data_IF_939331270660
#
_entry.id   IF_939331270660
#
_cell.length_a   1.000
_cell.length_b   1.000
_cell.length_c   1.000
_cell.angle_alpha   90.00
_cell.angle_beta   90.00
_cell.angle_gamma   90.00
#
_symmetry.space_group_name_H-M   'P 1'
#
loop_
_entity.id
_entity.type
_entity.pdbx_description
1 polymer ?
#
# COMPACT_ATOMS: atom_id res chain seq x y z
N UNK A 1 4.68 -7.60 74.09
CA UNK A 1 6.45 -7.89 73.75
C UNK A 1 5.59 -9.44 72.30
N UNK A 2 6.22 -8.79 71.86
CA UNK A 2 5.94 -9.88 70.23
C UNK A 2 5.88 -8.86 68.89
N UNK A 3 7.45 -9.27 68.37
CA UNK A 3 7.54 -7.44 67.56
C UNK A 3 7.36 -7.59 66.44
N UNK A 4 6.88 -6.38 66.47
CA UNK A 4 7.15 -4.87 65.26
C UNK A 4 7.36 -6.00 63.37
N UNK A 5 6.41 -5.17 62.65
CA UNK A 5 6.76 -5.68 61.35
C UNK A 5 7.68 -5.18 60.29
N UNK A 6 8.43 -6.35 59.58
CA UNK A 6 9.03 -6.03 58.44
C UNK A 6 8.31 -6.06 57.32
N UNK A 7 7.98 -4.38 56.82
CA UNK A 7 7.55 -4.18 55.39
C UNK A 7 8.84 -4.19 54.67
N UNK A 8 8.73 -4.68 53.68
CA UNK A 8 9.84 -5.15 52.80
C UNK A 8 9.79 -3.74 52.04
N UNK A 9 10.85 -3.38 51.84
CA UNK A 9 11.04 -1.88 50.95
C UNK A 9 10.57 -2.44 49.40
N UNK A 10 9.24 -1.65 48.62
CA UNK A 10 9.60 -1.57 46.99
C UNK A 10 10.89 -1.17 46.89
N UNK A 11 12.05 -1.73 45.93
CA UNK A 11 12.68 -1.40 45.54
C UNK A 11 12.50 -0.31 44.41
N UNK A 12 12.73 1.03 43.61
CA UNK A 12 12.65 1.77 43.08
C UNK A 12 12.57 1.08 41.72
N UNK A 13 11.46 1.54 40.87
CA UNK A 13 11.83 0.92 39.36
C UNK A 13 12.89 1.72 38.74
N UNK A 14 13.60 0.74 38.21
CA UNK A 14 15.18 1.05 37.80
C UNK A 14 14.66 1.79 36.36
N UNK A 15 14.97 2.97 35.79
CA UNK A 15 14.67 3.59 34.80
C UNK A 15 14.98 3.00 33.34
N UNK A 16 13.89 2.49 32.73
CA UNK A 16 14.23 1.49 31.29
C UNK A 16 15.65 2.02 30.90
N UNK A 17 16.05 1.37 30.13
CA UNK A 17 17.18 2.14 28.74
C UNK A 17 16.76 2.22 28.07
N UNK A 18 16.19 3.13 27.85
CA UNK A 18 15.69 3.65 26.54
C UNK A 18 16.96 2.93 25.62
N UNK A 19 16.58 1.90 24.27
CA UNK A 19 16.64 1.40 23.45
C UNK A 19 17.98 2.61 22.73
N UNK A 20 19.41 2.57 22.33
CA UNK A 20 19.87 3.50 21.81
C UNK A 20 19.69 3.57 20.20
N UNK A 21 18.22 3.17 19.72
CA UNK A 21 17.93 3.31 18.65
C UNK A 21 17.62 4.56 18.46
N UNK A 22 17.56 4.93 17.15
CA UNK A 22 16.99 6.35 17.12
C UNK A 22 15.26 6.11 17.05
N UNK A 23 14.60 6.71 17.38
CA UNK A 23 13.02 6.59 17.63
C UNK A 23 12.34 6.74 16.19
N UNK A 24 10.63 6.51 16.18
CA UNK A 24 10.11 6.71 14.62
C UNK A 24 10.32 8.47 14.63
N UNK A 25 10.10 8.44 13.44
CA UNK A 25 10.31 9.74 13.11
C UNK A 25 8.85 10.57 13.53
N UNK A 26 9.15 11.80 13.99
CA UNK A 26 7.84 12.64 14.96
C UNK A 26 6.42 12.93 13.64
N UNK A 27 5.65 12.49 13.94
CA UNK A 27 4.17 13.06 13.24
C UNK A 27 4.01 14.52 12.45
N UNK A 28 3.54 13.93 10.85
CA UNK A 28 3.41 15.13 10.36
C UNK A 28 2.86 16.38 11.19
N UNK A 29 1.28 16.29 11.58
CA UNK A 29 0.48 17.20 12.80
C UNK A 29 1.54 17.36 13.34
N UNK A 30 2.16 16.87 14.16
CA UNK A 30 2.62 17.52 15.20
C UNK A 30 3.84 18.35 15.12
N UNK A 31 4.93 17.64 13.80
CA UNK A 31 5.52 18.78 13.14
C UNK A 31 5.00 20.37 12.99
N UNK A 32 3.94 20.15 12.65
CA UNK A 32 2.97 21.20 11.82
C UNK A 32 2.53 22.13 13.15
N UNK A 33 2.16 21.12 14.16
CA UNK A 33 2.26 22.17 15.37
C UNK A 33 3.52 22.67 16.11
N UNK A 34 4.68 21.92 16.20
CA UNK A 34 5.65 22.57 16.55
C UNK A 34 6.36 24.28 15.85
N UNK A 35 5.92 24.02 14.64
CA UNK A 35 6.29 25.10 13.40
C UNK A 35 5.52 26.08 13.92
N UNK A 36 3.95 25.81 14.07
CA UNK A 36 2.70 27.27 14.38
C UNK A 36 2.98 27.44 16.04
N UNK A 37 3.57 26.87 16.80
CA UNK A 37 3.79 27.04 18.13
C UNK A 37 5.08 28.46 18.01
N UNK A 38 6.17 28.23 17.10
CA UNK A 38 7.20 28.96 16.98
C UNK A 38 7.06 29.86 16.18
N UNK A 39 6.45 29.72 15.09
CA UNK A 39 5.88 31.09 14.22
C UNK A 39 5.04 32.17 14.34
N UNK A 40 3.55 31.43 14.45
CA UNK A 40 2.68 32.33 14.89
C UNK A 40 2.38 32.58 16.51
N UNK A 41 3.02 31.55 17.40
CA UNK A 41 2.31 31.94 18.96
C UNK A 41 4.09 32.62 19.57
N UNK A 42 5.14 32.38 18.87
CA UNK A 42 6.41 33.05 19.22
C UNK A 42 6.85 32.36 20.47
N UNK A 43 6.18 30.93 20.72
CA UNK A 43 6.96 30.19 22.10
C UNK A 43 8.52 29.82 21.32
N UNK A 44 9.22 30.07 22.57
CA UNK A 44 11.03 29.46 23.06
C UNK A 44 10.64 28.09 22.58
N UNK A 45 11.68 27.42 22.78
CA UNK A 45 12.06 25.97 22.15
C UNK A 45 12.07 25.46 23.83
N UNK A 46 12.28 25.94 24.56
CA UNK A 46 12.45 25.31 26.24
C UNK A 46 10.80 25.53 26.65
N UNK A 47 10.40 26.20 26.83
CA UNK A 47 8.23 26.40 26.17
C UNK A 47 7.73 25.47 25.90
N UNK A 48 8.42 25.02 24.57
CA UNK A 48 7.93 23.80 23.66
C UNK A 48 8.28 22.30 24.05
N UNK A 49 9.31 22.52 24.78
CA UNK A 49 9.73 21.42 25.17
C UNK A 49 9.15 20.97 26.74
N UNK A 50 9.32 21.79 27.44
CA UNK A 50 7.88 21.65 28.71
C UNK A 50 6.39 21.36 28.32
N UNK A 51 5.95 21.85 27.07
CA UNK A 51 4.57 20.98 26.70
C UNK A 51 4.35 19.54 26.06
N UNK A 52 5.79 19.26 25.30
CA UNK A 52 6.05 18.08 24.94
C UNK A 52 7.17 17.59 25.43
N UNK A 53 7.27 17.06 26.53
CA UNK A 53 8.34 16.86 27.45
C UNK A 53 8.90 15.55 26.78
N UNK A 54 8.06 14.49 26.27
CA UNK A 54 8.23 13.42 25.38
C UNK A 54 9.26 13.39 23.93
N UNK A 55 9.26 14.79 23.71
CA UNK A 55 10.33 14.96 22.58
C UNK A 55 11.10 15.63 22.88
N UNK A 56 12.39 15.34 22.58
CA UNK A 56 13.62 15.96 22.62
C UNK A 56 13.86 17.18 22.59
N UNK A 57 14.61 17.93 23.12
CA UNK A 57 14.78 19.43 22.56
C UNK A 57 15.52 19.62 21.27
N UNK A 58 16.44 18.44 20.58
CA UNK A 58 16.88 18.35 20.02
C UNK A 58 16.30 18.43 18.31
N UNK A 59 15.19 17.54 18.74
CA UNK A 59 14.12 17.13 17.61
C UNK A 59 13.13 18.25 17.41
N UNK A 60 12.71 18.95 18.31
CA UNK A 60 12.31 20.30 18.52
C UNK A 60 12.71 21.09 17.32
N UNK A 61 13.86 21.57 18.09
CA UNK A 61 15.37 22.34 16.79
C UNK A 61 15.32 22.12 16.07
N UNK A 62 15.61 20.69 15.43
CA UNK A 62 16.03 20.03 14.20
C UNK A 62 14.79 20.17 13.26
N UNK A 63 13.54 20.06 13.88
CA UNK A 63 12.24 20.09 13.23
C UNK A 63 11.92 21.41 12.69
N UNK A 64 12.29 22.68 13.53
CA UNK A 64 11.77 23.59 13.29
C UNK A 64 12.74 24.37 11.93
N UNK A 65 13.77 24.01 12.25
CA UNK A 65 14.97 24.34 11.72
C UNK A 65 15.08 23.86 9.92
N UNK A 66 14.34 22.79 10.07
CA UNK A 66 14.03 22.25 8.49
C UNK A 66 13.26 22.25 8.13
N UNK A 67 12.16 23.23 8.62
CA UNK A 67 10.69 23.29 7.77
C UNK A 67 10.67 23.54 6.45
N UNK A 68 11.80 24.46 6.34
CA UNK A 68 11.55 24.98 4.53
C UNK A 68 12.52 23.32 3.47
N UNK A 69 12.55 22.74 4.56
CA UNK A 69 13.36 21.58 3.33
C UNK A 69 11.94 20.24 3.27
N UNK A 70 10.96 20.22 3.76
CA UNK A 70 9.70 19.52 3.88
C UNK A 70 9.12 19.76 2.97
N UNK A 71 8.46 18.84 2.32
CA UNK A 71 7.39 19.38 1.34
C UNK A 71 6.44 18.32 2.21
N UNK A 72 5.16 19.03 2.33
CA UNK A 72 3.71 18.85 3.67
C UNK A 72 3.79 18.10 4.69
N UNK A 73 4.98 18.75 5.66
CA UNK A 73 5.63 18.21 6.76
C UNK A 73 6.35 16.89 6.78
N UNK A 74 6.16 16.17 5.23
CA UNK A 74 7.15 15.11 5.62
C UNK A 74 8.46 15.13 5.23
N UNK A 75 9.39 14.27 5.94
CA UNK A 75 10.77 13.82 5.45
C UNK A 75 11.01 13.69 3.68
N UNK A 76 11.74 14.68 3.66
CA UNK A 76 12.49 14.19 2.03
C UNK A 76 12.81 12.84 2.13
N UNK A 77 12.73 12.20 1.08
CA UNK A 77 13.27 10.70 0.77
C UNK A 77 14.90 10.84 0.71
N UNK A 78 15.45 10.00 1.14
CA UNK A 78 17.17 9.96 0.89
C UNK A 78 17.12 9.54 -0.43
N UNK A 79 18.14 10.20 -0.85
CA UNK A 79 18.84 9.86 -2.27
C UNK A 79 19.42 8.36 -2.36
N UNK A 80 18.45 7.54 -3.28
CA UNK A 80 19.39 6.34 -2.85
C UNK A 80 20.53 6.17 -3.73
N UNK A 81 21.12 4.92 -3.51
CA UNK A 81 22.43 4.55 -4.49
C UNK A 81 21.74 4.60 -5.72
N UNK A 82 23.12 5.51 -6.45
CA UNK A 82 23.11 5.25 -8.01
C UNK A 82 22.62 4.47 -8.96
N UNK A 83 22.16 4.44 -9.71
CA UNK A 83 21.86 3.41 -10.32
C UNK A 83 22.97 3.02 -11.41
N UNK A 84 23.29 1.42 -11.91
CA UNK A 84 24.58 1.44 -12.34
C UNK A 84 24.33 1.51 -14.40
N UNK A 85 23.02 1.41 -14.80
CA UNK A 85 22.53 2.40 -15.57
C UNK A 85 22.69 3.38 -15.92
N UNK A 86 23.50 3.66 -17.12
CA UNK A 86 23.72 5.49 -17.35
C UNK A 86 22.27 5.75 -18.56
N UNK A 87 22.12 6.90 -18.49
CA UNK A 87 20.89 7.31 -19.38
C UNK A 87 21.10 6.51 -21.19
N UNK A 88 22.24 7.06 -21.27
CA UNK A 88 22.72 6.30 -22.38
C UNK A 88 22.82 4.71 -22.36
N UNK A 89 23.18 4.27 -21.03
CA UNK A 89 23.06 3.24 -21.58
C UNK A 89 21.07 2.46 -22.06
N UNK A 90 20.24 3.25 -21.11
CA UNK A 90 18.98 2.88 -21.18
C UNK A 90 18.05 3.07 -22.70
N UNK A 91 18.57 4.56 -23.32
CA UNK A 91 18.70 5.24 -24.50
C UNK A 91 19.11 3.83 -25.76
N UNK A 92 20.13 3.20 -25.27
CA UNK A 92 20.54 1.69 -26.77
C UNK A 92 19.34 0.79 -25.92
N UNK A 93 19.23 0.41 -24.72
CA UNK A 93 17.87 -0.70 -24.62
C UNK A 93 16.92 -0.46 -25.05
N UNK A 94 16.30 0.93 -24.87
CA UNK A 94 14.95 0.73 -25.72
C UNK A 94 14.79 1.12 -27.25
N UNK A 95 16.25 1.75 -27.77
CA UNK A 95 16.03 1.28 -29.33
C UNK A 95 16.45 0.20 -29.70
N UNK A 96 17.08 -1.09 -29.07
CA UNK A 96 17.23 -2.20 -29.20
C UNK A 96 15.41 -2.86 -29.16
N UNK A 97 14.78 -2.25 -28.44
CA UNK A 97 13.53 -3.04 -27.93
C UNK A 97 12.65 -2.64 -29.21
N UNK A 98 12.70 -0.96 -29.23
CA UNK A 98 12.16 -0.83 -30.37
C UNK A 98 11.86 -1.65 -31.49
N UNK A 99 13.48 -1.75 -32.19
CA UNK A 99 13.23 -2.39 -33.27
C UNK A 99 13.11 -3.61 -33.52
N UNK A 100 13.26 -4.27 -32.12
CA UNK A 100 12.91 -5.90 -32.28
C UNK A 100 12.33 -5.83 -30.66
N UNK A 101 10.90 -6.51 -30.55
CA UNK A 101 10.01 -5.76 -29.61
C UNK A 101 9.98 -7.67 -29.05
N UNK A 102 10.69 -8.90 -29.66
CA UNK A 102 11.10 -10.10 -28.99
C UNK A 102 12.29 -10.76 -28.48
N UNK A 103 13.01 -9.88 -28.26
CA UNK A 103 14.74 -9.41 -28.03
C UNK A 103 14.86 -10.20 -26.45
N UNK A 104 15.25 -11.12 -26.23
CA UNK A 104 15.48 -11.92 -25.28
C UNK A 104 16.61 -10.51 -24.35
N UNK A 105 16.69 -11.29 -23.22
CA UNK A 105 17.35 -10.47 -21.99
C UNK A 105 18.95 -10.70 -22.28
N UNK A 106 19.49 -11.86 -22.76
CA UNK A 106 20.71 -12.39 -23.19
C UNK A 106 21.19 -11.13 -24.38
N UNK A 107 20.39 -11.00 -25.38
CA UNK A 107 20.89 -9.90 -26.22
C UNK A 107 21.24 -8.32 -25.48
N UNK A 108 19.90 -7.93 -25.12
CA UNK A 108 20.02 -6.52 -24.66
C UNK A 108 21.21 -6.52 -23.64
N UNK A 109 21.71 -7.96 -22.78
CA UNK A 109 23.35 -7.61 -22.16
C UNK A 109 24.40 -7.20 -23.21
N UNK A 110 24.43 -8.09 -24.49
CA UNK A 110 25.40 -7.74 -25.32
C UNK A 110 25.27 -5.98 -25.30
N UNK A 111 24.15 -5.24 -25.74
CA UNK A 111 24.17 -4.13 -26.26
C UNK A 111 24.27 -3.11 -24.70
N UNK A 112 24.55 -3.31 -23.53
CA UNK A 112 25.12 -3.10 -22.46
C UNK A 112 26.46 -3.78 -21.77
N UNK A 113 26.75 -3.96 -22.86
CA UNK A 113 28.56 -4.55 -22.33
C UNK A 113 28.29 -5.33 -21.08
N UNK A 114 27.10 -6.26 -20.89
CA UNK A 114 27.41 -6.91 -19.18
C UNK A 114 27.64 -6.35 -18.21
N UNK A 115 27.04 -4.87 -18.08
CA UNK A 115 27.23 -4.23 -17.28
C UNK A 115 26.20 -4.13 -15.87
N UNK A 116 25.15 -5.04 -15.77
CA UNK A 116 23.94 -5.26 -15.35
C UNK A 116 24.20 -6.31 -15.36
N UNK A 117 23.54 -7.17 -14.30
CA UNK A 117 22.50 -8.58 -14.38
C UNK A 117 20.96 -8.58 -15.16
N UNK A 118 20.51 -9.69 -15.39
CA UNK A 118 19.10 -10.01 -16.05
C UNK A 118 18.42 -9.13 -15.56
N UNK A 119 17.99 -9.56 -14.02
CA UNK A 119 17.40 -9.26 -13.12
C UNK A 119 17.14 -7.52 -13.21
N UNK A 120 18.49 -6.63 -13.04
CA UNK A 120 17.77 -5.10 -13.64
C UNK A 120 17.39 -5.19 -14.63
N UNK A 121 18.02 -5.94 -16.16
CA UNK A 121 17.10 -5.16 -17.11
C UNK A 121 15.79 -5.63 -16.82
N UNK A 122 15.15 -7.03 -16.62
CA UNK A 122 14.10 -7.20 -16.18
C UNK A 122 13.30 -6.11 -15.52
N UNK A 123 13.95 -5.45 -14.19
CA UNK A 123 13.16 -4.31 -13.39
C UNK A 123 12.65 -3.23 -14.41
N UNK A 124 13.72 -2.45 -15.09
CA UNK A 124 13.98 -1.56 -16.01
C UNK A 124 13.12 -1.98 -17.16
N UNK A 125 12.41 -3.13 -17.61
CA UNK A 125 11.84 -2.66 -18.85
C UNK A 125 10.89 -2.95 -18.34
N UNK A 126 10.05 -3.22 -17.10
CA UNK A 126 8.65 -3.61 -16.32
C UNK A 126 8.41 -2.03 -15.81
N UNK A 127 9.71 -1.50 -15.70
CA UNK A 127 9.12 0.11 -14.38
C UNK A 127 9.08 0.89 -16.12
N UNK A 128 10.06 0.90 -17.08
CA UNK A 128 9.59 1.38 -18.44
C UNK A 128 8.29 1.03 -19.55
N UNK A 129 7.87 0.07 -18.53
CA UNK A 129 6.40 -0.40 -19.33
C UNK A 129 6.41 -0.83 -20.42
N UNK A 130 7.89 -1.04 -21.15
CA UNK A 130 7.81 -1.71 -22.33
C UNK A 130 7.39 -3.57 -22.93
N UNK A 131 7.35 -4.24 -21.54
CA UNK A 131 6.53 -5.54 -21.58
C UNK A 131 5.12 -5.60 -21.34
N UNK A 132 4.42 -4.70 -20.83
CA UNK A 132 3.04 -5.20 -20.37
C UNK A 132 2.23 -4.87 -21.72
N UNK A 133 2.78 -4.13 -22.65
CA UNK A 133 2.34 -3.55 -23.82
C UNK A 133 2.28 -4.98 -24.92
N UNK A 134 3.14 -6.04 -24.34
CA UNK A 134 2.86 -7.53 -25.25
C UNK A 134 2.10 -8.58 -25.08
N UNK A 135 0.92 -8.09 -24.32
CA UNK A 135 -0.07 -9.09 -24.53
C UNK A 135 -1.11 -9.16 -25.37
N UNK A 136 -0.99 -10.13 -26.90
CA UNK A 136 -1.92 -9.37 -27.92
C UNK A 136 -2.85 -10.15 -27.12
N UNK A 137 -3.73 -9.64 -27.01
CA UNK A 137 -5.41 -9.31 -27.28
C UNK A 137 -5.90 -10.88 -27.76
N UNK A 138 -6.36 -12.07 -27.07
CA UNK A 138 -6.83 -12.90 -27.09
C UNK A 138 -7.72 -13.19 -28.22
N UNK A 139 -7.14 -13.03 -29.62
CA UNK A 139 -8.06 -12.80 -30.74
C UNK A 139 -8.12 -13.83 -31.83
N UNK A 140 -7.42 -14.90 -31.46
CA UNK A 140 -7.29 -16.43 -32.66
C UNK A 140 -8.39 -17.68 -32.38
N UNK A 141 -9.40 -17.31 -30.83
CA UNK A 141 -10.03 -18.17 -31.23
C UNK A 141 -11.66 -18.11 -31.93
N UNK A 142 -11.80 -16.68 -32.73
CA UNK A 142 -12.62 -16.26 -33.68
C UNK A 142 -12.47 -16.72 -35.01
N UNK A 143 -11.98 -18.63 -35.62
CA UNK A 143 -11.42 -18.96 -37.38
C UNK A 143 -11.59 -20.08 -37.39
N UNK A 144 -12.47 -20.59 -38.03
CA UNK A 144 -12.32 -21.75 -38.45
C UNK A 144 -12.84 -23.30 -37.89
N UNK A 145 -14.33 -23.49 -37.60
CA UNK A 145 -14.83 -24.56 -37.77
C UNK A 145 -16.06 -24.37 -39.22
N UNK A 146 -15.70 -24.36 -40.18
CA UNK A 146 -16.49 -25.59 -41.28
C UNK A 146 -18.32 -25.47 -41.33
N UNK A 147 -18.07 -24.89 -41.87
CA UNK A 147 -19.46 -24.97 -42.73
C UNK A 147 -19.91 -25.97 -43.76
N UNK A 148 -21.16 -26.84 -42.80
CA UNK A 148 -21.61 -27.93 -43.35
C UNK A 148 -23.00 -27.92 -43.50
N UNK A 149 -23.92 -27.12 -44.46
CA UNK A 149 -25.32 -27.03 -44.53
C UNK A 149 -25.58 -28.55 -44.62
N UNK A 150 -26.84 -28.71 -43.39
CA UNK A 150 -27.72 -29.69 -43.28
C UNK A 150 -29.38 -28.97 -43.34
N UNK A 151 -29.54 -29.24 -44.00
CA UNK A 151 -31.59 -29.38 -43.73
C UNK A 151 -31.83 -29.93 -42.51
N UNK A 152 -32.70 -28.39 -41.91
CA UNK A 152 -33.83 -29.22 -41.12
C UNK A 152 -34.29 -28.09 -40.01
N UNK A 153 -34.94 -27.28 -41.06
CA UNK A 153 -35.88 -26.28 -39.89
C UNK A 153 -36.78 -27.64 -38.93
N UNK A 154 -36.71 -27.11 -37.54
CA UNK A 154 -37.92 -27.08 -37.08
C UNK A 154 -37.54 -26.40 -35.79
N UNK A 155 -38.58 -25.73 -35.25
CA UNK A 155 -38.76 -24.70 -34.20
C UNK A 155 -38.32 -24.79 -33.08
N UNK A 156 -37.49 -24.66 -32.35
CA UNK A 156 -37.38 -24.55 -30.83
C UNK A 156 -38.81 -24.66 -30.16
N UNK A 157 -39.45 -25.90 -29.83
CA UNK A 157 -40.27 -25.58 -28.82
C UNK A 157 -39.67 -25.21 -26.99
N UNK A 158 -40.45 -23.97 -26.75
CA UNK A 158 -39.96 -23.60 -25.36
C UNK A 158 -40.33 -24.51 -24.61
N UNK A 159 -39.54 -25.53 -24.03
CA UNK A 159 -39.89 -26.54 -22.71
C UNK A 159 -40.16 -25.51 -21.36
N UNK A 160 -41.23 -25.16 -21.29
CA UNK A 160 -41.28 -24.72 -19.80
C UNK A 160 -41.63 -26.30 -19.02
N UNK A 161 -40.70 -26.31 -18.41
CA UNK A 161 -41.14 -27.45 -17.42
C UNK A 161 -39.25 -28.01 -17.04
N UNK A 162 -38.26 -28.01 -15.87
CA UNK A 162 -37.30 -28.57 -15.65
C UNK A 162 -37.43 -30.14 -15.46
N UNK A 163 -37.12 -31.53 -15.69
CA UNK A 163 -36.92 -32.36 -15.21
C UNK A 163 -37.10 -32.82 -13.80
N UNK A 164 -37.89 -33.43 -13.21
CA UNK A 164 -37.77 -34.03 -12.42
C UNK A 164 -36.58 -34.50 -11.64
N UNK A 165 -35.74 -33.85 -11.31
CA UNK A 165 -34.46 -35.09 -10.86
C UNK A 165 -33.56 -34.25 -9.94
N UNK A 166 -33.56 -32.70 -10.41
CA UNK A 166 -31.82 -31.98 -10.24
C UNK A 166 -32.30 -31.23 -8.82
N UNK A 167 -33.33 -32.02 -7.80
CA UNK A 167 -33.24 -31.39 -6.73
C UNK A 167 -31.97 -32.17 -5.56
N UNK A 168 -31.01 -32.00 -5.67
CA UNK A 168 -29.64 -32.44 -5.49
C UNK A 168 -28.38 -31.21 -4.42
N UNK A 169 -29.28 -30.90 -3.05
CA UNK A 169 -29.03 -30.99 -1.98
C UNK A 169 -27.80 -29.85 -1.91
N UNK A 170 -27.64 -28.70 -1.93
CA UNK A 170 -27.42 -27.46 -1.17
C UNK A 170 -27.43 -27.30 -0.05
N UNK A 171 -26.41 -27.44 0.85
CA UNK A 171 -26.67 -27.79 2.43
C UNK A 171 -27.37 -26.76 2.90
N UNK A 172 -28.16 -27.40 3.99
CA UNK A 172 -28.53 -26.69 5.09
C UNK A 172 -27.61 -25.88 5.99
N UNK A 173 -28.13 -24.94 5.90
CA UNK A 173 -26.61 -23.64 6.81
C UNK A 173 -27.70 -22.42 7.04
N UNK A 174 -28.14 -22.13 8.05
CA UNK A 174 -28.77 -20.87 8.66
C UNK A 174 -30.05 -19.99 8.08
N UNK A 175 -31.30 -20.29 8.51
CA UNK A 175 -32.11 -19.85 8.89
C UNK A 175 -31.25 -18.57 10.33
N UNK A 176 -31.87 -17.56 10.38
CA UNK A 176 -33.49 -16.43 10.87
C UNK A 176 -34.20 -16.13 10.25
N UNK A 177 -35.13 -16.12 9.55
CA UNK A 177 -36.75 -15.34 9.98
C UNK A 177 -36.72 -14.17 9.90
N UNK A 178 -37.29 -13.72 9.28
CA UNK A 178 -37.86 -12.34 8.76
C UNK A 178 -39.14 -12.14 9.07
N UNK A 179 -39.96 -11.14 9.89
CA UNK A 179 -41.29 -10.76 10.08
C UNK A 179 -41.14 -9.57 10.04
N UNK A 180 -41.22 -9.03 9.36
CA UNK A 180 -41.66 -7.46 8.47
C UNK A 180 -43.04 -7.43 9.08
N UNK A 181 -43.74 -6.04 9.28
CA UNK A 181 -43.05 -4.53 8.55
C UNK A 181 -43.05 -3.43 9.80
N UNK A 182 -43.27 -2.48 8.85
CA UNK A 182 -44.13 -1.17 9.16
C UNK A 182 -43.78 -0.17 9.93
N UNK A 183 -43.04 0.89 9.18
CA UNK A 183 -43.78 2.18 9.85
C UNK A 183 -43.64 3.63 10.99
N UNK A 184 -43.64 4.33 10.80
CA UNK A 184 -44.01 5.33 11.71
C UNK A 184 -43.18 6.09 12.89
N UNK A 185 -42.41 6.81 13.02
CA UNK A 185 -42.74 8.34 13.60
C UNK A 185 -42.24 8.63 15.05
N UNK A 186 -41.58 10.05 14.85
CA UNK A 186 -41.31 10.57 16.28
C UNK A 186 -40.64 10.45 17.37
N UNK A 187 -39.56 11.35 17.79
CA UNK A 187 -39.45 12.49 18.77
C UNK A 187 -39.01 11.64 20.03
N UNK A 188 -38.12 12.59 20.86
CA UNK A 188 -37.86 13.14 22.02
C UNK A 188 -37.52 11.98 23.20
N UNK A 189 -36.95 12.18 24.00
CA UNK A 189 -35.72 13.36 24.98
C UNK A 189 -35.73 12.71 26.51
N UNK A 190 -34.24 13.32 26.94
CA UNK A 190 -34.29 13.08 28.22
C UNK A 190 -33.56 11.30 28.86
N UNK A 191 -32.78 11.26 29.39
CA UNK A 191 -32.24 12.10 30.51
C UNK A 191 -32.12 11.17 31.90
N UNK A 192 -31.03 11.17 32.26
CA UNK A 192 -30.52 10.60 34.07
C UNK A 192 -29.17 9.60 33.71
#
# INVERSE_FOLDING_TARGET
MGPEGLEKPETPDKPEKKSRRRGAELDPFLRTRLCVLRTTAKWTYKQIQNEYPHIPLSTIKSTILRESNRVNNHSQARSGRPSKLKEEDRARIREAFHANPQVTYDELLVVVDYKVGKESLRRFLNDDGLRKTQTPGRSSLAGKGATNQVDGAQPVQSYATPPAGWAGNFGSGLLPSESDPASATASQIVGN
#
